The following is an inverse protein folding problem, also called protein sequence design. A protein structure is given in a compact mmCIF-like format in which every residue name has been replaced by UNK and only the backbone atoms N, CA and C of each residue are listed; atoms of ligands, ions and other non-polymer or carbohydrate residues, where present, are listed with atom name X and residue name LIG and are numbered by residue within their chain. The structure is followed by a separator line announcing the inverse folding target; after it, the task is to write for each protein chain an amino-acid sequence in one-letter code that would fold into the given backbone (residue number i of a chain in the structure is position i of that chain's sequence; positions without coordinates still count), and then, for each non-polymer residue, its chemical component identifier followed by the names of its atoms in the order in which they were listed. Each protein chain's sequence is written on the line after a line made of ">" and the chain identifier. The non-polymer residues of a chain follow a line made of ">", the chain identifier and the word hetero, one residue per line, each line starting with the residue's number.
data_IF_459578171321
#
_entry.id   IF_459578171321
#
_cell.length_a   1.000
_cell.length_b   1.000
_cell.length_c   1.000
_cell.angle_alpha   90.00
_cell.angle_beta   90.00
_cell.angle_gamma   90.00
#
_symmetry.space_group_name_H-M   'P 1'
#
loop_
_entity.id
_entity.type
_entity.pdbx_description
1 polymer ?
#
# COMPACT_ATOMS: atom_id res chain seq x y z
N UNK A 1 7.80 -32.44 20.77
CA UNK A 1 8.22 -31.31 20.12
C UNK A 1 7.90 -29.21 20.09
N UNK A 2 8.59 -28.45 20.34
CA UNK A 2 8.08 -27.13 20.42
C UNK A 2 8.48 -26.98 19.02
N UNK A 3 7.21 -26.73 18.06
CA UNK A 3 7.15 -26.21 17.21
C UNK A 3 7.83 -24.54 16.75
N UNK A 4 8.72 -24.55 16.14
CA UNK A 4 9.94 -23.21 15.78
C UNK A 4 8.96 -22.33 14.44
N UNK A 5 8.55 -20.91 14.98
CA UNK A 5 7.80 -19.99 14.08
C UNK A 5 8.55 -18.80 13.69
N UNK A 6 8.17 -17.96 12.58
CA UNK A 6 8.59 -16.72 12.26
C UNK A 6 7.29 -15.75 11.95
N UNK A 7 7.13 -14.49 12.44
CA UNK A 7 5.76 -13.93 12.23
C UNK A 7 6.07 -12.36 11.16
N UNK A 8 6.07 -12.18 9.73
CA UNK A 8 6.22 -11.28 9.31
C UNK A 8 5.05 -10.54 9.42
N UNK A 9 5.30 -9.28 9.58
CA UNK A 9 4.16 -7.81 10.02
C UNK A 9 4.38 -6.99 8.94
N UNK A 10 3.41 -7.33 7.51
CA UNK A 10 4.21 -6.56 6.72
C UNK A 10 3.04 -5.30 6.37
N UNK A 11 3.20 -3.76 5.98
CA UNK A 11 2.29 -2.61 5.70
C UNK A 11 1.41 -2.77 5.00
N UNK A 12 1.18 -1.98 4.16
CA UNK A 12 0.48 -1.77 2.85
C UNK A 12 0.90 -3.05 1.42
N UNK A 13 0.14 -4.29 1.41
CA UNK A 13 0.95 -5.69 0.31
C UNK A 13 0.20 -4.85 -0.80
N UNK A 14 0.87 -4.56 -1.95
CA UNK A 14 0.42 -4.28 -3.31
C UNK A 14 1.01 -5.37 -4.63
N UNK A 15 0.35 -5.66 -5.47
CA UNK A 15 0.76 -6.05 -6.52
C UNK A 15 -0.08 -6.63 -7.69
N UNK A 16 0.71 -7.40 -8.82
CA UNK A 16 -0.60 -7.34 -9.39
C UNK A 16 -1.62 -7.41 -9.19
N UNK A 17 -3.29 -7.54 -10.05
CA UNK A 17 -4.44 -8.01 -10.20
C UNK A 17 -4.79 -7.09 -9.07
N UNK A 18 -4.67 -6.18 -8.35
CA UNK A 18 -5.45 -4.57 -7.86
C UNK A 18 -6.54 -4.77 -6.69
N UNK A 19 -5.42 -5.62 -5.67
CA UNK A 19 -6.91 -5.77 -4.45
C UNK A 19 -7.19 -4.85 -3.56
N UNK A 20 -8.51 -4.93 -2.83
CA UNK A 20 -8.62 -3.77 -1.50
C UNK A 20 -8.01 -2.20 -2.59
N UNK A 21 -7.98 -1.63 -1.16
CA UNK A 21 -7.36 0.51 -1.60
C UNK A 21 -6.84 0.10 -2.78
N UNK A 22 -5.75 -0.43 -2.93
CA UNK A 22 -4.89 -0.44 -4.10
C UNK A 22 -5.56 -0.55 -5.31
N UNK A 23 -6.50 -1.60 -5.50
CA UNK A 23 -7.09 -1.75 -6.91
C UNK A 23 -8.46 -0.51 -7.11
N UNK A 24 -8.56 0.06 -6.23
CA UNK A 24 -9.92 1.03 -5.93
C UNK A 24 -8.97 2.17 -6.29
N UNK A 25 -7.80 2.28 -5.69
CA UNK A 25 -7.02 3.65 -6.01
C UNK A 25 -6.42 3.68 -7.69
N UNK A 26 -6.32 2.48 -8.17
CA UNK A 26 -5.97 2.47 -9.49
C UNK A 26 -7.17 2.29 -10.11
N UNK A 27 -8.41 2.26 -9.96
CA UNK A 27 -9.69 2.71 -11.03
C UNK A 27 -9.62 3.32 -11.14
N UNK A 28 -9.60 4.71 -9.72
CA UNK A 28 -9.73 6.11 -10.35
C UNK A 28 -8.74 6.66 -10.78
N UNK A 29 -7.69 6.21 -10.79
CA UNK A 29 -6.30 6.99 -11.90
C UNK A 29 -6.83 6.42 -13.08
N UNK A 30 -7.25 4.97 -13.54
CA UNK A 30 -7.57 4.77 -14.81
C UNK A 30 -9.01 5.18 -15.68
N UNK A 31 -9.84 5.81 -14.50
CA UNK A 31 -10.87 6.95 -14.54
C UNK A 31 -10.50 8.12 -15.31
N UNK A 32 -9.24 8.83 -14.83
CA UNK A 32 -9.11 10.33 -15.08
C UNK A 32 -9.69 10.72 -14.03
N UNK A 33 -10.00 10.35 -13.07
CA UNK A 33 -10.78 11.16 -11.56
C UNK A 33 -9.62 12.30 -10.84
N UNK A 34 -10.13 13.98 -10.83
CA UNK A 34 -8.86 14.26 -10.09
C UNK A 34 -9.18 13.95 -8.88
N UNK A 35 -8.11 13.80 -7.56
CA UNK A 35 -7.84 13.61 -6.46
C UNK A 35 -7.39 14.35 -5.70
N UNK A 36 -8.16 14.75 -4.65
CA UNK A 36 -8.03 15.76 -3.32
C UNK A 36 -6.97 15.76 -2.96
N UNK A 37 -6.09 15.14 -3.18
CA UNK A 37 -4.46 14.54 -2.74
C UNK A 37 -3.20 15.31 -2.82
N UNK A 38 -3.57 16.53 -3.22
CA UNK A 38 -2.29 17.11 -4.15
C UNK A 38 -1.21 17.67 -2.91
N UNK A 39 -2.18 18.19 -1.87
CA UNK A 39 -1.66 18.66 -0.35
C UNK A 39 -0.83 17.97 0.61
N UNK A 40 -1.30 16.78 0.47
CA UNK A 40 -1.01 15.59 1.70
C UNK A 40 0.14 15.67 1.60
N UNK A 41 1.28 15.94 2.67
CA UNK A 41 2.06 15.36 2.97
C UNK A 41 2.58 14.24 3.81
N UNK A 42 2.73 13.29 3.89
CA UNK A 42 2.43 11.62 4.73
C UNK A 42 3.58 10.76 4.14
N UNK A 43 4.26 10.32 5.01
CA UNK A 43 4.87 8.87 4.60
C UNK A 43 4.75 7.70 5.05
N UNK A 44 4.42 6.70 3.82
CA UNK A 44 3.78 5.22 3.93
C UNK A 44 4.70 4.68 3.84
N UNK A 45 5.22 3.17 4.61
CA UNK A 45 5.97 1.73 4.05
C UNK A 45 4.75 1.07 3.35
N UNK A 46 4.91 0.75 2.09
CA UNK A 46 4.31 -0.14 1.51
C UNK A 46 4.92 -1.47 1.02
N UNK A 47 4.04 -2.50 0.76
CA UNK A 47 4.98 -3.51 0.65
C UNK A 47 5.10 -4.29 -0.79
N UNK A 48 5.54 -4.49 -1.75
CA UNK A 48 5.45 -5.17 -2.83
C UNK A 48 5.23 -7.12 -2.84
N UNK A 49 4.55 -7.06 -3.45
CA UNK A 49 4.26 -8.95 -2.97
C UNK A 49 5.17 -9.69 -3.55
N UNK A 50 5.97 -9.23 -4.34
CA UNK A 50 7.51 -9.85 -4.86
C UNK A 50 8.65 -10.00 -3.98
N UNK A 51 8.69 -8.96 -3.04
CA UNK A 51 9.73 -8.15 -2.01
C UNK A 51 9.53 -9.30 -0.75
N UNK A 52 7.77 -8.78 -0.90
CA UNK A 52 7.58 -9.88 0.32
C UNK A 52 7.72 -11.62 0.13
N UNK A 53 7.76 -12.12 -0.56
CA UNK A 53 7.63 -13.90 -1.08
C UNK A 53 9.81 -14.18 -0.56
N UNK A 54 10.03 -12.68 -1.43
CA UNK A 54 11.97 -12.82 -0.87
C UNK A 54 12.07 -12.97 0.62
N UNK A 55 11.04 -11.92 1.48
CA UNK A 55 11.36 -11.42 2.65
C UNK A 55 10.62 -13.10 3.39
N UNK A 56 10.11 -13.65 3.18
CA UNK A 56 9.41 -14.96 3.83
C UNK A 56 10.86 -16.25 3.39
N UNK A 57 11.13 -16.30 2.15
CA UNK A 57 12.36 -17.13 1.53
C UNK A 57 13.12 -16.95 2.48
N UNK A 58 13.96 -15.46 2.66
CA UNK A 58 14.98 -15.25 3.78
C UNK A 58 14.64 -15.71 5.51
N UNK A 59 13.62 -15.43 5.77
CA UNK A 59 12.96 -15.75 7.16
C UNK A 59 12.86 -17.36 6.93
N UNK A 60 12.33 -18.10 5.69
CA UNK A 60 12.87 -20.11 6.14
C UNK A 60 13.88 -20.39 5.71
N UNK A 61 15.27 -19.41 5.22
CA UNK A 61 16.76 -19.77 5.80
C UNK A 61 17.55 -19.47 6.73
N UNK A 62 16.73 -18.57 7.62
CA UNK A 62 17.48 -18.37 8.78
C UNK A 62 17.10 -19.36 10.04
N UNK A 63 18.13 -20.33 10.29
CA UNK A 63 17.60 -20.94 11.43
C UNK A 63 18.24 -20.59 12.79
N UNK A 64 18.54 -19.24 13.14
CA UNK A 64 19.06 -18.65 14.31
C UNK A 64 18.00 -17.63 14.88
N UNK A 65 17.12 -16.75 14.03
CA UNK A 65 16.54 -15.91 14.26
C UNK A 65 14.94 -16.41 14.72
N UNK A 66 14.48 -17.39 14.68
CA UNK A 66 13.44 -18.01 15.21
C UNK A 66 12.47 -17.56 16.30
N UNK A 67 11.68 -18.14 16.75
CA UNK A 67 10.20 -18.04 17.71
C UNK A 67 10.11 -16.26 17.73
N UNK A 68 10.18 -15.30 16.73
CA UNK A 68 10.26 -13.82 16.56
C UNK A 68 9.45 -13.23 15.38
N UNK A 69 8.66 -12.40 15.96
CA UNK A 69 7.98 -11.77 14.99
C UNK A 69 8.65 -10.23 14.53
N UNK A 70 8.61 -10.00 12.96
CA UNK A 70 9.72 -9.09 12.28
C UNK A 70 8.47 -8.24 11.29
N UNK A 71 8.39 -7.00 11.52
CA UNK A 71 8.69 -6.03 10.30
C UNK A 71 9.14 -5.80 9.49
N UNK A 72 8.45 -5.97 8.22
CA UNK A 72 9.37 -6.03 6.96
C UNK A 72 8.52 -4.86 6.04
N UNK A 73 9.27 -4.37 4.75
CA UNK A 73 8.51 -3.24 4.10
C UNK A 73 10.09 -2.99 2.91
N UNK A 74 8.86 -2.17 2.15
CA UNK A 74 9.87 -1.77 0.90
C UNK A 74 10.81 -0.62 1.61
N UNK A 75 11.43 0.05 0.71
CA UNK A 75 12.64 1.27 0.93
C UNK A 75 12.60 2.46 -0.40
N UNK A 76 12.30 3.36 -0.21
CA UNK A 76 12.18 4.29 1.15
C UNK A 76 10.37 4.13 1.00
N UNK A 77 9.76 4.72 2.17
CA UNK A 77 9.04 5.11 2.72
C UNK A 77 8.18 5.76 1.25
N UNK A 78 7.18 6.39 0.75
CA UNK A 78 6.78 6.62 -0.14
C UNK A 78 5.54 7.62 0.27
N UNK A 79 5.07 8.59 0.02
CA UNK A 79 3.97 9.85 0.03
C UNK A 79 2.82 9.19 -0.87
N UNK A 80 1.91 9.40 -0.60
CA UNK A 80 0.38 9.37 -1.28
C UNK A 80 0.68 10.21 -1.97
N UNK A 81 0.65 10.92 -2.66
CA UNK A 81 0.77 11.95 -4.20
C UNK A 81 2.26 11.24 -5.09
N UNK A 82 2.84 10.46 -4.39
CA UNK A 82 4.30 10.20 -4.75
C UNK A 82 3.76 8.57 -5.70
N UNK A 83 3.18 7.67 -4.49
CA UNK A 83 2.24 6.64 -4.93
C UNK A 83 1.40 6.68 -6.30
N UNK A 84 0.58 7.61 -6.12
CA UNK A 84 -0.49 8.26 -6.95
C UNK A 84 0.33 8.45 -8.62
N UNK A 85 1.21 8.82 -8.23
CA UNK A 85 2.09 9.29 -9.78
C UNK A 85 2.80 8.16 -10.23
N UNK A 86 3.63 7.42 -9.30
CA UNK A 86 4.12 6.46 -9.81
C UNK A 86 2.86 5.44 -10.76
N UNK A 87 1.74 5.26 -9.85
CA UNK A 87 0.75 4.52 -10.83
C UNK A 87 -0.04 4.97 -11.43
N UNK A 88 -0.09 6.13 -11.96
CA UNK A 88 -0.71 7.06 -13.25
C UNK A 88 0.46 6.94 -13.99
N UNK A 89 1.75 6.78 -13.97
CA UNK A 89 3.05 6.51 -15.04
C UNK A 89 2.98 5.01 -15.37
N UNK A 90 2.75 4.32 -14.78
CA UNK A 90 2.65 3.06 -15.03
C UNK A 90 1.52 2.11 -15.75
N UNK A 91 0.40 3.05 -15.41
CA UNK A 91 -1.34 2.94 -16.09
C UNK A 91 -1.29 3.07 -17.15
N UNK A 92 -0.49 4.23 -17.61
CA UNK A 92 -0.04 5.08 -19.23
C UNK A 92 -1.38 6.27 -18.92
N UNK A 93 -1.87 7.25 -17.76
CA UNK A 93 -1.93 7.53 -17.16
C UNK A 93 -1.94 9.30 -16.55
N UNK A 94 -2.74 9.91 -16.86
CA UNK A 94 -2.00 11.15 -15.98
C UNK A 94 -2.36 11.54 -14.51
N UNK A 95 -1.72 11.56 -13.34
CA UNK A 95 -1.97 11.98 -12.21
C UNK A 95 -2.38 13.26 -11.70
N UNK A 96 -4.11 13.34 -12.66
CA UNK A 96 -4.88 14.73 -11.76
C UNK A 96 -5.10 14.51 -10.04
N UNK A 97 -3.93 15.36 -9.85
CA UNK A 97 -3.99 15.65 -8.04
C UNK A 97 -4.10 17.27 -8.42
N UNK A 98 -5.14 17.65 -7.21
CA UNK A 98 -5.25 18.88 -6.33
C UNK A 98 -4.97 19.48 -5.32
N UNK A 99 -4.59 20.68 -4.72
CA UNK A 99 -4.53 20.43 -3.72
C UNK A 99 -5.86 20.81 -2.26
N UNK A 100 -5.97 20.31 -1.56
CA UNK A 100 -7.32 19.97 -0.81
C UNK A 100 -6.78 20.15 0.43
N UNK A 101 -7.01 20.95 1.57
CA UNK A 101 -7.12 20.63 2.78
C UNK A 101 -7.33 19.49 3.35
N UNK A 102 -6.07 19.10 4.55
CA UNK A 102 -7.07 17.88 5.04
C UNK A 102 -8.06 17.82 5.71
N UNK A 103 -8.49 19.61 6.58
CA UNK A 103 -9.78 20.29 6.86
C UNK A 103 -10.56 19.58 6.47
N UNK A 104 -10.36 20.13 4.86
CA UNK A 104 -11.86 20.14 4.35
C UNK A 104 -11.92 18.78 3.90
N UNK A 105 -11.25 17.53 3.31
CA UNK A 105 -11.28 16.37 3.53
C UNK A 105 -11.91 15.60 4.81
N UNK A 106 -11.37 15.92 5.99
CA UNK A 106 -12.36 15.91 7.16
C UNK A 106 -13.39 15.87 6.89
N UNK A 107 -13.54 17.28 6.72
CA UNK A 107 -15.11 17.63 7.26
C UNK A 107 -16.06 17.30 6.29
N UNK A 108 -15.80 16.75 4.65
CA UNK A 108 -16.40 15.32 4.25
C UNK A 108 -16.81 14.51 4.85
N UNK A 109 -15.34 13.85 4.99
CA UNK A 109 -15.54 12.53 6.06
C UNK A 109 -16.83 12.59 7.01
N UNK A 110 -16.84 13.37 7.64
CA UNK A 110 -17.83 13.73 8.58
C UNK A 110 -18.85 13.41 8.40
N UNK A 111 -19.37 14.12 7.14
CA UNK A 111 -20.57 14.16 6.40
C UNK A 111 -21.33 12.82 5.74
N UNK A 112 -19.93 12.03 5.25
CA UNK A 112 -20.31 10.55 4.68
C UNK A 112 -20.56 9.75 6.05
N UNK A 113 -19.72 10.00 7.65
CA UNK A 113 -20.22 9.28 8.64
C UNK A 113 -21.71 9.04 8.61
N UNK A 114 -22.15 10.83 8.95
CA UNK A 114 -23.39 10.82 8.82
C UNK A 114 -24.62 10.11 8.07
N UNK A 115 -23.89 10.26 6.74
CA UNK A 115 -25.21 9.59 5.86
C UNK A 115 -24.92 8.11 6.04
N UNK A 116 -24.08 7.57 6.38
CA UNK A 116 -23.77 6.05 6.53
C UNK A 116 -24.48 5.46 7.88
N UNK A 117 -24.55 6.47 8.58
CA UNK A 117 -25.51 6.12 9.78
C UNK A 117 -26.92 6.10 9.48
N UNK A 118 -28.13 7.05 8.52
CA UNK A 118 -28.79 7.34 8.49
C UNK A 118 -29.14 5.98 7.18
N UNK A 119 -28.36 5.78 6.05
CA UNK A 119 -28.63 4.74 5.02
C UNK A 119 -28.36 3.54 5.40
N UNK A 120 -27.41 3.22 6.70
CA UNK A 120 -27.07 1.80 7.10
C UNK A 120 -26.44 1.02 6.02
N UNK A 121 -25.84 1.71 4.98
CA UNK A 121 -24.82 1.32 4.40
C UNK A 121 -23.40 1.57 4.10
N UNK A 122 -22.32 1.06 3.95
CA UNK A 122 -20.69 1.41 4.37
C UNK A 122 -20.61 2.16 3.00
N UNK A 123 -20.40 3.73 3.23
CA UNK A 123 -20.24 4.51 2.37
C UNK A 123 -17.82 4.42 2.21
N UNK A 124 -17.91 4.96 0.96
CA UNK A 124 -16.17 4.52 0.44
C UNK A 124 -15.58 5.89 1.15
N UNK A 125 -16.27 6.93 2.00
CA UNK A 125 -15.74 7.95 2.16
C UNK A 125 -16.21 8.21 3.97
N UNK A 126 -15.55 8.44 4.85
CA UNK A 126 -15.69 7.64 6.05
C UNK A 126 -14.41 8.48 7.09
N UNK A 127 -14.09 9.14 8.09
CA UNK A 127 -13.88 9.70 8.54
C UNK A 127 -12.28 8.46 9.31
N UNK A 128 -12.80 7.05 9.33
CA UNK A 128 -11.68 6.30 9.46
C UNK A 128 -10.78 6.32 8.25
N UNK A 129 -11.80 5.86 6.80
CA UNK A 129 -10.57 6.14 5.68
C UNK A 129 -9.91 7.02 4.97
N UNK A 130 -10.33 8.19 5.35
CA UNK A 130 -9.47 9.89 5.62
C UNK A 130 -8.39 9.68 6.26
N UNK A 131 -8.67 9.31 7.77
CA UNK A 131 -7.52 9.85 8.28
C UNK A 131 -6.76 8.60 8.05
N UNK A 132 -6.73 7.44 7.53
CA UNK A 132 -5.95 6.44 7.37
C UNK A 132 -5.33 6.61 6.21
N UNK A 133 -5.74 7.31 5.15
CA UNK A 133 -5.35 8.10 4.15
C UNK A 133 -4.19 8.95 4.07
N UNK A 134 -4.55 9.73 5.26
CA UNK A 134 -3.72 11.42 5.20
C UNK A 134 -2.66 10.94 6.57
N UNK A 135 -2.70 9.94 6.87
CA UNK A 135 -1.83 9.54 7.97
C UNK A 135 -0.63 8.87 7.69
N UNK A 136 0.24 9.41 8.57
CA UNK A 136 2.07 8.65 8.45
C UNK A 136 1.84 6.87 8.69
N UNK A 137 2.31 5.95 7.60
CA UNK A 137 2.61 4.69 8.66
C UNK A 137 4.00 4.61 8.00
N UNK A 138 5.15 4.97 8.17
CA UNK A 138 6.69 4.56 8.18
C UNK A 138 6.75 3.55 9.29
N UNK A 139 6.76 2.70 8.92
CA UNK A 139 7.47 1.19 10.41
C UNK A 139 8.59 1.00 10.18
N UNK A 140 8.76 0.50 11.12
CA UNK A 140 10.72 -0.08 11.53
C UNK A 140 10.84 -1.42 10.98
N UNK A 141 11.57 -1.73 10.29
CA UNK A 141 11.94 -2.98 9.70
C UNK A 141 13.52 -3.10 10.11
N UNK A 142 14.21 -2.55 10.75
CA UNK A 142 15.50 -2.59 10.99
C UNK A 142 15.93 -3.48 11.64
N UNK A 143 15.21 -4.28 12.51
CA UNK A 143 15.20 -5.19 13.05
C UNK A 143 15.02 -6.66 12.36
N UNK A 144 14.59 -6.40 11.35
CA UNK A 144 14.43 -7.73 9.91
C UNK A 144 15.41 -7.65 9.51
N UNK A 145 16.25 -6.37 9.05
CA UNK A 145 17.07 -6.37 8.01
C UNK A 145 18.96 -6.64 8.34
N UNK A 146 18.87 -6.11 9.75
CA UNK A 146 19.84 -6.61 10.79
C UNK A 146 19.98 -8.02 11.44
N UNK A 147 19.12 -8.51 11.19
CA UNK A 147 19.08 -9.82 11.73
C UNK A 147 18.84 -10.96 10.31
N UNK A 148 18.80 -10.37 9.24
CA UNK A 148 18.69 -11.32 8.03
C UNK A 148 19.60 -11.21 7.42
N UNK A 149 20.11 -9.89 7.24
CA UNK A 149 20.76 -8.80 6.07
C UNK A 149 19.98 -9.06 4.83
N UNK A 150 19.04 -9.03 5.52
CA UNK A 150 18.01 -8.68 4.16
C UNK A 150 17.56 -7.31 3.24
N UNK A 151 17.21 -7.17 2.42
CA UNK A 151 17.04 -5.83 1.67
C UNK A 151 15.94 -6.44 0.20
N UNK A 152 14.93 -5.55 0.19
CA UNK A 152 13.89 -5.44 -1.22
C UNK A 152 14.78 -5.75 -2.29
N UNK A 153 14.83 -6.79 -2.80
CA UNK A 153 15.44 -7.16 -4.20
C UNK A 153 15.00 -5.97 -5.56
N UNK A 154 13.83 -6.08 -5.20
CA UNK A 154 12.84 -5.27 -6.21
C UNK A 154 12.66 -3.47 -5.97
N UNK A 155 13.15 -2.57 -6.56
CA UNK A 155 12.69 -1.52 -6.10
C UNK A 155 11.19 -0.65 -6.46
N UNK A 156 11.46 0.25 -5.86
CA UNK A 156 9.59 0.95 -6.07
C UNK A 156 9.39 1.19 -7.46
N UNK A 157 10.02 1.72 -8.10
CA UNK A 157 9.13 2.20 -9.48
C UNK A 157 8.86 0.73 -10.11
N UNK A 158 10.18 -0.04 -10.33
CA UNK A 158 9.82 -1.20 -11.21
C UNK A 158 9.13 -2.72 -10.16
N UNK A 159 8.34 -2.21 -8.85
CA UNK A 159 7.65 -3.19 -8.48
C UNK A 159 5.86 -2.24 -8.48
N UNK A 160 6.25 -0.71 -9.06
CA UNK A 160 4.84 -0.54 -9.01
C UNK A 160 4.48 -0.69 -10.67
N UNK A 161 5.33 -0.65 -11.60
CA UNK A 161 5.73 -0.64 -13.11
C UNK A 161 4.79 -2.60 -13.12
N UNK A 162 5.68 -3.72 -12.65
CA UNK A 162 5.02 -4.94 -12.40
C UNK A 162 3.68 -5.39 -11.65
N UNK A 163 3.56 -4.19 -11.08
CA UNK A 163 1.71 -4.61 -10.07
C UNK A 163 1.44 -3.82 -11.14
N UNK A 164 1.12 -2.78 -11.62
CA UNK A 164 0.13 -1.77 -12.38
C UNK A 164 0.30 -1.47 -13.89
N UNK A 165 1.40 -2.09 -14.28
CA UNK A 165 1.71 -1.95 -15.61
C UNK A 165 0.97 -2.24 -16.92
N UNK A 166 0.22 -1.50 -17.99
CA UNK A 166 -0.09 -1.88 -19.39
C UNK A 166 0.10 -3.57 -19.27
N UNK A 167 0.92 -3.84 -18.85
CA UNK A 167 0.91 -5.82 -19.76
C UNK A 167 0.29 -6.37 -18.36
N UNK A 168 0.27 -5.45 -17.33
CA UNK A 168 -0.25 -6.56 -16.28
C UNK A 168 -1.77 -6.95 -16.13
N UNK A 169 -2.28 -6.94 -17.25
CA UNK A 169 -3.64 -7.71 -17.62
C UNK A 169 -3.70 -8.84 -17.08
N UNK A 170 -5.46 -9.19 -16.43
CA UNK A 170 -5.17 -10.30 -15.47
C UNK A 170 -5.03 -11.64 -16.07
N UNK A 171 -4.34 -12.61 -15.37
CA UNK A 171 -4.38 -13.82 -15.65
C UNK A 171 -5.46 -14.18 -15.50
N UNK A 172 -6.22 -14.32 -16.78
CA UNK A 172 -7.41 -15.05 -16.72
C UNK A 172 -7.44 -16.54 -16.11
N UNK A 173 -8.18 -17.04 -15.09
CA UNK A 173 -8.42 -18.03 -14.57
C UNK A 173 -8.69 -18.83 -15.38
N UNK A 174 -8.14 -19.64 -15.75
CA UNK A 174 -7.73 -21.14 -16.67
C UNK A 174 -7.60 -22.23 -15.72
N UNK A 175 -8.67 -22.58 -14.96
CA UNK A 175 -9.17 -23.95 -14.74
C UNK A 175 -9.75 -23.94 -13.84
#
# INVERSE_FOLDING_TARGET
>A
TRSSWTALRPPLVYGAGGLGNMGRLEQLIRRGLPLPLGSVRNQRSVMYVGNLASAVLAALDDPVNRNRAFVVADHPPCSTPTLIRAIAGATGQRARLFPCPALVLRSIARLGDLLQAMARRPLPISTYAIDRLLGSLAVDDRGFRSALGWSPPIGFQEAVERSFGVAAAPVEDRS
#
